data_IF_821260680968
#
_entry.id   IF_821260680968
#
_cell.length_a   1.000
_cell.length_b   1.000
_cell.length_c   1.000
_cell.angle_alpha   90.00
_cell.angle_beta   90.00
_cell.angle_gamma   90.00
#
_symmetry.space_group_name_H-M   'P 1'
#
loop_
_entity.id
_entity.type
_entity.pdbx_description
1 polymer ?
#
# COMPACT_ATOMS: atom_id res chain seq x y z
N UNK A 1 29.84 20.34 6.20
CA UNK A 1 28.68 19.97 5.72
C UNK A 1 27.50 18.98 6.23
N UNK A 2 26.09 19.70 6.85
CA UNK A 2 25.73 19.22 7.81
C UNK A 2 25.58 17.79 7.79
N UNK A 3 25.24 16.90 8.39
CA UNK A 3 24.53 15.61 8.35
C UNK A 3 23.19 15.26 8.24
N UNK A 4 22.07 15.74 7.72
CA UNK A 4 21.06 15.74 8.02
C UNK A 4 20.49 14.12 8.64
N UNK A 5 20.03 14.26 9.42
CA UNK A 5 19.47 12.63 10.22
C UNK A 5 18.63 12.16 9.23
N UNK A 6 18.62 10.90 8.66
CA UNK A 6 17.81 10.14 7.95
C UNK A 6 16.68 10.20 8.69
N UNK A 7 15.40 10.55 8.87
CA UNK A 7 13.84 10.12 9.07
C UNK A 7 13.87 8.56 9.26
N UNK A 8 14.87 7.65 8.58
CA UNK A 8 14.32 6.69 8.75
C UNK A 8 13.58 6.06 10.20
N UNK A 9 12.40 5.23 9.83
CA UNK A 9 11.55 4.86 11.00
C UNK A 9 12.36 4.55 11.71
N UNK A 10 12.80 4.70 12.80
CA UNK A 10 13.35 4.27 13.68
C UNK A 10 12.21 3.23 14.70
N UNK A 11 13.08 1.72 15.58
CA UNK A 11 12.13 1.15 16.36
C UNK A 11 11.00 2.22 17.37
N UNK A 12 11.97 2.95 17.66
CA UNK A 12 11.10 4.30 18.83
C UNK A 12 10.60 5.09 18.16
N UNK A 13 10.42 5.67 16.95
CA UNK A 13 9.44 5.84 16.34
C UNK A 13 8.36 5.43 15.73
N UNK A 14 8.25 4.31 15.83
CA UNK A 14 7.52 3.22 15.57
C UNK A 14 6.54 3.00 16.39
N UNK A 15 7.61 2.40 17.94
CA UNK A 15 6.94 2.30 19.31
C UNK A 15 6.03 3.24 19.70
N UNK A 16 6.67 4.30 19.62
CA UNK A 16 5.82 5.76 19.65
C UNK A 16 4.48 5.86 19.10
N UNK A 17 4.69 6.12 17.62
CA UNK A 17 3.12 5.91 16.52
C UNK A 17 2.23 4.84 17.18
N UNK A 18 2.31 3.47 17.13
CA UNK A 18 1.59 2.78 17.77
C UNK A 18 1.37 3.12 18.77
N UNK A 19 1.63 3.42 20.37
CA UNK A 19 1.05 3.72 21.29
C UNK A 19 0.41 5.45 20.89
N UNK A 20 0.76 5.97 20.31
CA UNK A 20 -0.30 7.06 20.18
C UNK A 20 -1.57 6.52 19.22
N UNK A 21 -1.97 6.14 18.70
CA UNK A 21 -2.63 5.34 18.01
C UNK A 21 -3.42 4.85 19.21
N UNK A 22 -3.06 3.47 20.08
CA UNK A 22 -3.32 2.91 20.90
C UNK A 22 -4.86 4.19 21.75
N UNK A 23 -3.39 4.81 22.32
CA UNK A 23 -3.96 6.17 22.96
C UNK A 23 -5.19 6.96 22.93
N UNK A 24 -4.84 7.22 20.99
CA UNK A 24 -6.32 7.88 20.65
C UNK A 24 -7.63 6.66 20.79
N UNK A 25 -7.60 5.65 20.49
CA UNK A 25 -8.41 4.47 19.97
C UNK A 25 -9.28 4.50 21.29
N UNK A 26 -8.19 4.89 22.86
CA UNK A 26 -8.85 4.47 24.15
C UNK A 26 -9.67 5.47 24.88
N UNK A 27 -9.79 7.03 23.99
CA UNK A 27 -9.85 8.11 24.99
C UNK A 27 -11.21 8.38 23.90
N UNK A 28 -12.31 7.69 23.29
CA UNK A 28 -13.71 7.48 22.87
C UNK A 28 -14.03 8.65 23.01
N UNK A 29 -13.35 9.56 22.19
CA UNK A 29 -14.14 11.32 22.05
C UNK A 29 -14.17 11.62 20.16
N UNK A 30 -15.21 11.45 19.94
CA UNK A 30 -15.79 11.36 18.55
C UNK A 30 -15.17 12.81 17.96
N UNK A 31 -14.50 13.06 16.83
CA UNK A 31 -13.92 14.14 16.15
C UNK A 31 -14.87 14.88 16.37
N UNK A 32 -14.95 16.16 17.22
CA UNK A 32 -15.68 16.96 17.37
C UNK A 32 -15.66 18.18 16.42
N UNK A 33 -16.28 18.29 15.59
CA UNK A 33 -16.07 19.04 13.87
C UNK A 33 -16.05 20.15 14.72
N UNK A 34 -15.17 20.87 14.54
CA UNK A 34 -14.47 22.09 14.98
C UNK A 34 -15.97 23.62 14.13
N UNK A 35 -16.92 23.63 15.38
CA UNK A 35 -17.21 24.65 14.95
C UNK A 35 -16.41 25.67 15.73
N UNK A 36 -16.93 26.92 15.15
CA UNK A 36 -15.89 28.19 15.30
C UNK A 36 -16.57 28.93 16.36
N UNK A 37 -16.29 28.59 17.75
CA UNK A 37 -16.71 29.09 19.24
C UNK A 37 -15.30 29.88 19.59
N UNK A 38 -15.97 31.33 19.21
CA UNK A 38 -14.86 32.45 19.40
C UNK A 38 -14.70 32.66 21.05
N UNK A 39 -14.21 32.05 21.71
CA UNK A 39 -13.66 32.42 23.03
C UNK A 39 -12.62 33.50 23.33
N UNK A 40 -13.45 34.63 23.36
CA UNK A 40 -12.23 35.80 23.39
C UNK A 40 -11.24 35.31 25.50
N UNK A 41 -10.55 36.25 25.03
CA UNK A 41 -9.37 35.81 26.08
C UNK A 41 -8.32 34.92 26.50
N UNK A 42 -7.49 34.38 25.30
CA UNK A 42 -6.03 34.48 26.23
C UNK A 42 -5.61 34.36 24.72
N UNK A 43 -4.59 34.56 24.27
CA UNK A 43 -3.52 34.59 23.10
C UNK A 43 -3.00 33.25 23.08
N UNK A 44 -3.24 31.84 22.54
CA UNK A 44 -2.67 30.78 23.10
C UNK A 44 -1.03 30.64 21.95
N UNK A 45 0.02 30.85 22.64
CA UNK A 45 1.32 30.65 21.80
C UNK A 45 0.76 29.65 20.90
N UNK A 46 0.84 29.69 19.63
CA UNK A 46 0.47 28.98 18.80
C UNK A 46 1.54 28.20 18.15
N UNK A 47 2.05 27.02 19.20
CA UNK A 47 3.54 26.42 18.89
C UNK A 47 2.83 25.11 17.40
N UNK A 48 3.75 25.95 16.38
CA UNK A 48 3.56 25.60 14.90
C UNK A 48 3.86 24.25 14.98
N UNK A 49 3.01 23.32 14.52
CA UNK A 49 3.36 21.48 14.84
C UNK A 49 4.48 21.65 13.69
N UNK A 50 5.55 20.66 13.95
CA UNK A 50 6.71 20.54 12.67
C UNK A 50 5.52 19.85 11.43
N UNK A 51 6.30 19.51 10.04
CA UNK A 51 5.65 18.83 9.08
C UNK A 51 5.78 17.70 9.81
N UNK A 52 6.91 16.67 10.39
CA UNK A 52 6.46 15.77 10.86
C UNK A 52 5.59 15.27 11.79
N UNK A 53 5.43 16.21 12.65
CA UNK A 53 4.20 15.93 13.27
C UNK A 53 2.59 15.91 13.06
N UNK A 54 2.89 17.01 11.79
CA UNK A 54 2.13 17.30 10.64
C UNK A 54 1.41 15.73 9.87
N UNK A 55 2.50 14.97 9.60
CA UNK A 55 2.28 13.91 9.03
C UNK A 55 1.99 12.74 9.85
N UNK A 56 2.32 12.37 11.42
CA UNK A 56 1.64 11.30 12.35
C UNK A 56 0.92 11.75 13.00
N UNK A 57 0.40 12.86 13.25
CA UNK A 57 -1.81 13.88 13.49
C UNK A 57 -2.14 12.99 12.14
N UNK A 58 -2.16 13.53 10.90
CA UNK A 58 -2.79 12.77 9.73
C UNK A 58 -2.72 11.25 9.88
N UNK A 59 -1.83 10.52 9.70
CA UNK A 59 -1.53 8.74 10.32
C UNK A 59 -2.67 8.60 11.10
N UNK A 60 -2.36 8.99 12.04
CA UNK A 60 -3.30 8.53 13.51
C UNK A 60 -4.48 8.57 13.67
N UNK A 61 -4.82 10.24 12.76
CA UNK A 61 -6.17 10.24 12.80
C UNK A 61 -7.27 9.23 11.42
N UNK A 62 -6.31 9.41 10.38
CA UNK A 62 -7.28 8.54 9.13
C UNK A 62 -7.09 7.40 9.79
N UNK A 63 -6.55 6.28 10.15
CA UNK A 63 -5.89 4.90 10.00
C UNK A 63 -7.20 4.86 11.64
N UNK A 64 -7.19 5.56 12.78
CA UNK A 64 -8.29 5.36 13.68
C UNK A 64 -9.61 5.66 13.22
N UNK A 65 -10.03 6.85 12.10
CA UNK A 65 -10.89 7.02 11.93
C UNK A 65 -11.56 5.41 11.07
N UNK A 66 -10.88 4.98 9.81
CA UNK A 66 -10.90 3.79 9.37
C UNK A 66 -11.42 2.55 9.92
N UNK A 67 -9.98 2.14 11.36
CA UNK A 67 -10.50 1.27 12.36
C UNK A 67 -11.66 1.51 13.25
N UNK A 68 -12.32 2.36 13.47
CA UNK A 68 -13.53 3.06 14.42
C UNK A 68 -14.64 2.95 13.50
N UNK A 69 -14.16 2.94 12.04
CA UNK A 69 -15.86 2.24 10.98
C UNK A 69 -15.35 1.57 10.34
N UNK A 70 -16.11 0.04 10.79
CA UNK A 70 -16.03 -1.19 10.19
C UNK A 70 -17.39 -1.08 9.07
N UNK A 71 -16.58 -0.35 7.99
CA UNK A 71 -18.48 -0.20 7.08
C UNK A 71 -18.98 -1.60 6.31
N UNK A 72 -18.40 -2.21 6.16
CA UNK A 72 -18.34 -3.97 5.75
C UNK A 72 -18.29 -4.91 6.78
N UNK A 73 -18.86 -5.50 7.45
CA UNK A 73 -18.51 -6.96 7.94
C UNK A 73 -19.02 -8.30 6.86
N UNK A 74 -18.13 -8.89 6.41
CA UNK A 74 -18.30 -10.20 5.48
C UNK A 74 -18.97 -11.21 6.14
N UNK A 75 -19.79 -11.85 5.49
CA UNK A 75 -20.18 -13.21 6.26
C UNK A 75 -19.35 -14.47 5.64
N UNK A 76 -18.29 -14.13 5.91
CA UNK A 76 -17.41 -15.34 5.18
C UNK A 76 -16.14 -15.23 6.51
N UNK A 77 -15.74 -16.55 6.40
CA UNK A 77 -13.83 -16.55 7.72
C UNK A 77 -13.28 -16.50 6.30
N UNK A 78 -12.17 -15.63 6.23
CA UNK A 78 -11.11 -14.89 5.16
C UNK A 78 -10.51 -16.15 5.38
N UNK A 79 -9.51 -16.67 6.81
CA UNK A 79 -8.41 -17.86 6.27
C UNK A 79 -9.05 -19.26 6.14
N UNK A 80 -10.13 -19.48 6.06
CA UNK A 80 -10.93 -20.91 5.47
C UNK A 80 -11.06 -20.35 4.38
N UNK A 81 -11.40 -18.99 3.77
CA UNK A 81 -11.94 -18.94 2.05
C UNK A 81 -10.62 -18.83 1.59
N UNK A 82 -9.18 -18.37 1.92
CA UNK A 82 -7.90 -18.46 1.59
C UNK A 82 -7.38 -19.79 1.10
N UNK A 83 -7.70 -20.71 2.38
CA UNK A 83 -7.55 -21.95 2.26
C UNK A 83 -7.89 -22.88 1.40
N UNK A 84 -8.86 -22.24 1.22
CA UNK A 84 -10.06 -23.01 -0.14
C UNK A 84 -9.70 -22.72 -1.58
N UNK A 85 -9.90 -23.94 -2.05
CA UNK A 85 -9.29 -24.05 -3.99
C UNK A 85 -10.18 -22.92 -4.60
N UNK A 86 -9.61 -22.27 -5.60
CA UNK A 86 -9.88 -21.18 -5.89
C UNK A 86 -11.46 -21.42 -7.16
N UNK A 87 -11.86 -22.81 -7.36
CA UNK A 87 -12.78 -23.42 -7.74
C UNK A 87 -13.71 -23.85 -7.17
N UNK A 88 -13.33 -23.96 -5.91
CA UNK A 88 -14.44 -24.42 -4.67
C UNK A 88 -15.02 -22.69 -4.03
N UNK A 89 -14.00 -21.83 -4.23
CA UNK A 89 -14.56 -20.78 -3.27
C UNK A 89 -16.22 -19.58 -3.65
N UNK A 90 -17.29 -19.82 -2.99
CA UNK A 90 -18.24 -18.85 -3.29
C UNK A 90 -18.09 -18.02 -3.14
N UNK A 91 -18.90 -16.82 -3.91
CA UNK A 91 -18.81 -15.56 -3.76
C UNK A 91 -19.12 -14.80 -2.03
N UNK A 92 -18.10 -14.36 -2.04
CA UNK A 92 -17.84 -13.71 -0.18
C UNK A 92 -19.08 -12.70 -0.16
N UNK A 93 -20.01 -12.07 -0.84
CA UNK A 93 -21.21 -11.50 -0.89
C UNK A 93 -22.46 -11.63 -1.62
N UNK A 94 -23.24 -12.19 -1.77
CA UNK A 94 -24.83 -11.90 -2.43
C UNK A 94 -25.02 -10.89 -3.43
N UNK A 95 -24.93 -10.94 -4.95
CA UNK A 95 -24.48 -9.86 -6.29
C UNK A 95 -25.51 -9.64 -5.76
N UNK A 96 -25.41 -7.76 -5.20
CA UNK A 96 -26.32 -5.92 -5.02
C UNK A 96 -26.00 -5.66 -5.60
N UNK A 97 -27.05 -4.42 -4.99
CA UNK A 97 -26.44 -3.10 -5.05
C UNK A 97 -24.79 -2.79 -4.80
N UNK A 98 -23.89 -1.99 -5.91
CA UNK A 98 -22.84 -1.82 -5.78
C UNK A 98 -22.77 -0.72 -4.65
N UNK A 99 -21.99 -1.08 -2.99
CA UNK A 99 -21.85 -0.07 -2.33
C UNK A 99 -20.23 0.76 -3.10
N UNK A 100 -20.63 1.82 -2.82
CA UNK A 100 -19.45 3.25 -2.97
C UNK A 100 -18.94 3.55 -1.77
N UNK A 101 -17.49 3.65 -1.39
CA UNK A 101 -16.99 4.07 -0.08
C UNK A 101 -15.99 5.19 -0.36
N UNK A 102 -16.48 5.94 0.34
CA UNK A 102 -16.04 7.66 0.21
C UNK A 102 -15.22 7.89 1.56
N UNK A 103 -15.44 7.40 2.89
CA UNK A 103 -15.03 7.84 4.35
C UNK A 103 -14.01 6.67 4.63
N UNK A 104 -13.11 6.79 5.25
CA UNK A 104 -12.08 6.44 5.87
C UNK A 104 -13.09 4.84 6.60
N UNK A 105 -12.37 3.58 6.38
CA UNK A 105 -13.39 2.37 6.76
C UNK A 105 -12.21 1.45 6.68
N UNK A 106 -12.62 0.37 7.47
CA UNK A 106 -11.63 -0.96 7.24
C UNK A 106 -13.17 -1.67 6.62
N UNK A 107 -12.77 -2.94 6.28
CA UNK A 107 -13.79 -4.57 5.76
C UNK A 107 -13.08 -5.69 6.68
N UNK A 108 -13.66 -6.16 7.31
CA UNK A 108 -13.62 -7.08 8.33
C UNK A 108 -14.26 -8.31 8.18
N UNK A 109 -13.98 -9.44 8.44
CA UNK A 109 -14.11 -10.52 8.00
C UNK A 109 -15.40 -11.05 9.73
N UNK A 110 -16.25 -12.16 9.41
CA UNK A 110 -16.98 -12.69 10.69
C UNK A 110 -16.00 -12.71 12.20
N UNK A 111 -14.87 -12.82 11.76
CA UNK A 111 -14.17 -13.28 13.20
C UNK A 111 -13.49 -11.62 13.56
N UNK A 112 -13.86 -10.65 12.92
CA UNK A 112 -13.17 -9.55 12.99
C UNK A 112 -11.83 -9.20 12.64
N UNK A 113 -11.55 -10.30 11.77
CA UNK A 113 -10.05 -9.96 11.00
C UNK A 113 -10.21 -8.84 10.07
N UNK A 114 -9.20 -8.18 9.82
CA UNK A 114 -9.30 -7.12 8.67
C UNK A 114 -8.83 -7.33 7.07
N UNK A 115 -9.60 -7.60 6.20
CA UNK A 115 -8.91 -7.85 4.96
C UNK A 115 -8.25 -6.42 4.33
N UNK A 116 -8.84 -5.68 4.89
CA UNK A 116 -8.74 -4.25 4.18
C UNK A 116 -9.14 -3.15 4.70
N UNK A 117 -8.06 -1.68 4.45
CA UNK A 117 -7.83 -0.53 5.07
C UNK A 117 -7.95 0.23 3.74
N UNK A 118 -9.04 0.84 3.98
CA UNK A 118 -9.82 2.09 2.85
C UNK A 118 -9.25 3.30 3.46
N UNK A 119 -8.17 4.00 3.13
CA UNK A 119 -7.54 5.40 3.91
C UNK A 119 -7.23 6.59 2.96
N UNK A 120 -8.79 7.17 2.32
CA UNK A 120 -8.59 8.54 1.52
C UNK A 120 -7.74 9.33 2.21
N UNK A 121 -7.44 10.19 1.61
CA UNK A 121 -6.60 11.45 1.49
C UNK A 121 -5.89 11.00 2.95
N UNK A 122 -5.28 10.62 2.95
CA UNK A 122 -4.08 9.95 4.11
C UNK A 122 -2.96 10.41 3.36
N UNK A 123 -2.39 10.53 2.58
CA UNK A 123 -1.14 10.53 1.78
C UNK A 123 -0.87 12.11 1.81
N UNK A 124 0.12 13.11 2.09
CA UNK A 124 0.22 14.04 2.10
C UNK A 124 0.58 15.12 1.04
N UNK A 125 -0.06 16.41 0.35
CA UNK A 125 -0.19 16.92 -0.90
C UNK A 125 1.50 16.86 -1.43
N UNK A 126 2.62 17.02 -0.56
CA UNK A 126 3.99 17.24 -0.81
C UNK A 126 4.41 15.78 -1.38
N UNK A 127 4.08 14.68 -0.39
CA UNK A 127 4.41 13.45 -0.39
C UNK A 127 4.23 12.78 -1.70
N UNK A 128 2.63 13.23 -2.23
CA UNK A 128 1.96 13.15 -3.47
C UNK A 128 2.81 14.15 -4.58
N UNK A 129 2.85 15.19 -4.94
CA UNK A 129 3.82 15.49 -5.27
C UNK A 129 4.93 15.59 -5.90
N UNK A 130 5.94 14.65 -4.64
CA UNK A 130 7.35 14.21 -4.79
C UNK A 130 7.01 12.90 -5.48
N UNK A 131 6.06 12.22 -5.06
CA UNK A 131 5.77 10.67 -5.99
C UNK A 131 6.07 11.25 -7.43
N UNK A 132 4.65 12.04 -7.36
CA UNK A 132 4.15 12.61 -9.33
C UNK A 132 5.67 13.52 -9.66
N UNK A 133 6.23 13.82 -9.24
CA UNK A 133 7.38 14.43 -9.79
C UNK A 133 8.97 13.56 -10.44
N UNK A 134 8.60 12.57 -9.23
CA UNK A 134 9.57 11.49 -9.35
C UNK A 134 9.23 9.99 -10.51
N UNK A 135 7.97 10.34 -10.74
CA UNK A 135 8.01 9.10 -11.60
C UNK A 135 7.90 9.51 -13.49
N UNK A 136 7.92 10.86 -13.01
CA UNK A 136 8.48 11.87 -14.94
C UNK A 136 10.21 11.13 -14.76
N UNK A 137 10.72 10.88 -14.40
CA UNK A 137 12.29 10.26 -14.49
C UNK A 137 11.99 8.58 -15.22
N UNK A 138 11.18 7.92 -15.03
CA UNK A 138 10.81 6.62 -15.25
C UNK A 138 10.25 6.69 -16.72
N UNK A 139 9.77 7.81 -17.18
CA UNK A 139 8.79 7.72 -18.59
C UNK A 139 9.41 6.73 -19.80
N UNK A 140 10.65 6.70 -20.04
CA UNK A 140 11.30 5.97 -21.55
C UNK A 140 10.55 4.30 -20.37
N UNK A 141 10.80 3.82 -19.30
CA UNK A 141 10.67 2.98 -18.80
C UNK A 141 9.13 2.52 -18.89
N UNK A 142 7.86 3.35 -18.66
CA UNK A 142 6.57 2.96 -18.55
C UNK A 142 6.43 2.52 -19.69
N UNK A 143 6.92 3.78 -20.79
CA UNK A 143 6.38 3.39 -22.61
C UNK A 143 7.23 2.30 -22.93
N UNK A 144 8.11 1.48 -22.45
CA UNK A 144 8.62 0.39 -22.91
C UNK A 144 7.77 -0.79 -22.51
N UNK A 145 7.12 -0.51 -21.20
CA UNK A 145 5.80 -1.55 -20.01
C UNK A 145 4.62 -1.26 -21.50
N UNK A 146 4.92 -0.96 -22.18
CA UNK A 146 3.37 -0.74 -23.00
C UNK A 146 3.55 -1.62 -24.70
N UNK A 147 3.13 -2.80 -24.96
CA UNK A 147 3.47 -3.41 -25.83
C UNK A 147 2.28 -3.27 -26.71
N UNK A 148 1.94 -3.61 -28.27
CA UNK A 148 1.46 -3.85 -28.96
C UNK A 148 0.66 -4.90 -28.94
N UNK A 149 -0.93 -4.58 -29.22
CA UNK A 149 -2.22 -6.01 -29.18
C UNK A 149 -1.17 -7.33 -29.86
N UNK A 150 -0.49 -7.47 -30.72
CA UNK A 150 -0.02 -8.68 -31.14
C UNK A 150 1.24 -9.14 -30.71
N UNK A 151 2.10 -8.66 -29.62
CA UNK A 151 3.02 -8.31 -28.97
C UNK A 151 2.34 -8.84 -27.45
N UNK A 152 1.53 -8.45 -27.09
CA UNK A 152 0.98 -8.51 -25.35
C UNK A 152 0.85 -9.35 -24.92
N UNK A 153 2.24 -10.54 -24.39
CA UNK A 153 1.73 -11.75 -23.51
C UNK A 153 1.04 -11.83 -22.41
N UNK A 154 0.63 -10.75 -21.89
CA UNK A 154 -0.62 -10.24 -21.01
C UNK A 154 -0.75 -9.08 -21.05
N UNK A 155 -2.37 -9.05 -19.70
CA UNK A 155 -3.11 -8.07 -19.93
C UNK A 155 -2.24 -6.71 -19.14
N UNK A 156 -1.33 -6.83 -18.65
CA UNK A 156 -0.18 -5.83 -17.68
C UNK A 156 -0.03 -4.80 -18.42
N UNK A 157 0.44 -5.35 -19.65
CA UNK A 157 2.16 -4.65 -20.61
C UNK A 157 0.41 -4.42 -21.89
N UNK A 158 -0.77 -4.85 -22.61
CA UNK A 158 -1.71 -4.79 -23.57
C UNK A 158 -1.95 -3.12 -23.76
N UNK A 159 -1.61 -2.73 -24.78
CA UNK A 159 -1.54 -1.17 -25.29
C UNK A 159 -3.44 -1.04 -24.78
N UNK A 160 -4.26 -1.73 -25.05
CA UNK A 160 -5.71 -1.73 -24.94
C UNK A 160 -6.15 -1.11 -23.48
N UNK A 161 -5.33 -1.40 -22.57
CA UNK A 161 -5.31 -1.14 -21.42
C UNK A 161 -5.06 0.18 -20.77
N UNK A 162 -4.56 0.75 -21.50
CA UNK A 162 -4.31 2.20 -21.18
C UNK A 162 -4.86 2.98 -21.52
N UNK A 163 -5.19 4.10 -21.25
CA UNK A 163 -6.24 5.08 -21.34
C UNK A 163 -5.31 6.27 -21.66
N UNK A 164 -6.16 6.54 -23.36
CA UNK A 164 -5.37 7.79 -24.05
C UNK A 164 -5.50 9.15 -23.61
N UNK A 165 -4.82 10.43 -23.82
CA UNK A 165 -5.74 11.81 -22.92
C UNK A 165 -6.47 11.65 -23.71
N UNK A 166 -7.40 12.77 -22.91
CA UNK A 166 -8.51 13.24 -24.23
C UNK A 166 -8.34 14.21 -25.62
N UNK A 167 -8.96 14.17 -26.28
CA UNK A 167 -9.14 15.13 -26.82
C UNK A 167 -8.48 16.54 -26.71
N UNK A 168 -7.43 17.41 -27.31
CA UNK A 168 -7.10 18.01 -27.24
C UNK A 168 -6.19 18.39 -25.42
N UNK A 169 -6.05 17.16 -25.17
CA UNK A 169 -4.97 17.45 -23.83
C UNK A 169 -3.90 16.40 -24.03
N UNK A 170 -2.65 16.32 -23.13
CA UNK A 170 -1.62 15.67 -23.41
C UNK A 170 -1.56 14.46 -21.79
N UNK A 171 -0.22 13.75 -21.41
CA UNK A 171 -0.33 13.19 -20.05
C UNK A 171 1.03 13.59 -20.10
N UNK A 172 0.84 14.05 -18.84
CA UNK A 172 2.58 14.29 -17.98
C UNK A 172 2.98 13.33 -17.64
N UNK A 173 2.48 12.18 -17.72
CA UNK A 173 3.21 10.94 -17.53
C UNK A 173 2.72 10.14 -18.49
N UNK A 174 3.36 9.68 -18.74
CA UNK A 174 3.51 8.03 -19.94
C UNK A 174 3.16 7.09 -19.58
N UNK A 175 1.95 6.76 -20.52
CA UNK A 175 1.24 5.08 -19.71
C UNK A 175 2.34 4.21 -19.72
N UNK A 176 1.84 3.32 -18.94
CA UNK A 176 2.90 2.13 -18.61
C UNK A 176 3.14 1.59 -17.38
N UNK A 177 3.89 0.33 -17.18
CA UNK A 177 3.81 -0.13 -15.91
C UNK A 177 5.23 -0.85 -15.56
N UNK A 178 5.91 -0.79 -14.68
CA UNK A 178 7.08 -1.20 -14.48
C UNK A 178 7.24 -1.49 -12.60
N UNK A 179 8.01 -2.43 -12.69
CA UNK A 179 8.47 -3.19 -11.43
C UNK A 179 9.95 -3.02 -10.98
N UNK A 180 10.27 -2.60 -9.73
CA UNK A 180 11.37 -2.32 -8.77
C UNK A 180 11.10 -3.21 -8.10
N UNK A 181 12.51 -3.70 -7.63
CA UNK A 181 12.81 -4.74 -6.31
C UNK A 181 14.21 -4.44 -5.94
N UNK A 182 14.49 -4.28 -4.77
CA UNK A 182 15.89 -4.30 -4.49
C UNK A 182 16.83 -5.25 -4.01
N UNK A 183 15.98 -6.57 -4.52
CA UNK A 183 16.39 -8.13 -4.74
C UNK A 183 15.34 -9.32 -4.60
N UNK A 184 15.29 -9.45 -6.10
CA UNK A 184 14.45 -10.72 -6.32
C UNK A 184 15.27 -11.76 -7.33
N UNK A 185 14.44 -12.85 -7.01
CA UNK A 185 14.58 -13.99 -7.87
C UNK A 185 14.23 -13.75 -9.34
N UNK A 186 14.86 -13.78 -10.15
CA UNK A 186 14.65 -14.04 -11.88
C UNK A 186 12.79 -14.45 -12.01
N UNK A 187 12.15 -14.29 -12.72
CA UNK A 187 11.12 -15.22 -13.15
C UNK A 187 10.96 -16.16 -13.79
N UNK A 188 10.25 -17.09 -13.00
CA UNK A 188 10.29 -18.65 -12.67
C UNK A 188 11.60 -19.45 -12.44
N UNK A 189 12.16 -18.67 -11.58
CA UNK A 189 13.77 -19.28 -10.87
C UNK A 189 13.79 -18.68 -9.22
N UNK A 190 12.76 -19.60 -8.62
CA UNK A 190 12.60 -19.25 -7.09
C UNK A 190 13.33 -20.10 -6.23
N UNK A 191 14.69 -20.62 -6.77
CA UNK A 191 15.06 -21.87 -5.70
C UNK A 191 16.56 -21.11 -4.67
N UNK A 192 17.01 -21.64 -4.36
CA UNK A 192 18.19 -21.22 -4.08
C UNK A 192 19.53 -21.30 -4.84
N UNK A 193 19.67 -22.11 -5.96
CA UNK A 193 19.73 -21.91 -7.35
C UNK A 193 20.71 -20.85 -7.63
N UNK A 194 19.84 -19.85 -7.80
CA UNK A 194 19.58 -18.79 -8.24
C UNK A 194 19.90 -17.42 -7.61
N UNK A 195 20.79 -16.76 -7.97
CA UNK A 195 20.82 -15.25 -6.86
C UNK A 195 19.65 -14.43 -6.66
N UNK A 196 19.36 -14.17 -5.75
CA UNK A 196 19.12 -12.65 -5.30
C UNK A 196 19.78 -11.22 -6.60
N UNK A 197 18.70 -10.67 -7.02
CA UNK A 197 19.10 -9.66 -7.90
C UNK A 197 18.42 -8.24 -8.04
N UNK A 198 19.00 -6.85 -7.61
CA UNK A 198 18.20 -6.23 -7.86
C UNK A 198 17.71 -5.88 -9.07
N UNK A 199 16.73 -5.23 -9.11
CA UNK A 199 15.83 -4.87 -10.46
C UNK A 199 16.86 -4.41 -11.78
N UNK A 200 17.20 -4.56 -13.28
CA UNK A 200 18.10 -4.24 -13.64
C UNK A 200 18.36 -2.76 -13.76
N UNK A 201 17.19 -2.01 -13.47
CA UNK A 201 17.09 -0.34 -14.19
C UNK A 201 17.74 0.06 -12.82
N UNK A 202 17.53 -0.94 -11.60
CA UNK A 202 17.72 0.25 -10.28
C UNK A 202 19.84 0.01 -10.42
N UNK A 203 20.05 -1.31 -11.16
CA UNK A 203 21.39 -1.22 -10.91
C UNK A 203 22.74 -0.25 -11.96
N UNK A 204 21.86 0.00 -13.20
CA UNK A 204 22.38 0.85 -14.64
C UNK A 204 21.40 1.79 -15.38
N UNK A 205 20.32 2.11 -14.50
CA UNK A 205 19.72 3.14 -14.82
C UNK A 205 19.97 4.61 -14.25
N UNK A 206 20.22 5.56 -14.61
CA UNK A 206 20.25 6.61 -13.92
C UNK A 206 19.52 7.30 -13.63
N UNK A 207 17.89 7.33 -14.43
CA UNK A 207 16.84 7.87 -13.77
C UNK A 207 16.32 7.18 -13.32
N UNK A 208 16.22 5.59 -13.13
CA UNK A 208 15.63 4.93 -11.77
C UNK A 208 16.76 5.35 -10.50
N UNK A 209 17.64 5.38 -10.53
CA UNK A 209 18.34 5.90 -9.66
C UNK A 209 17.75 7.06 -9.18
N UNK A 210 17.78 8.27 -9.46
CA UNK A 210 17.39 9.22 -9.38
C UNK A 210 15.66 9.25 -8.49
N UNK A 211 15.09 8.50 -9.55
CA UNK A 211 13.86 7.83 -8.99
C UNK A 211 13.64 7.63 -7.49
N UNK A 212 14.59 6.53 -7.47
CA UNK A 212 15.10 5.38 -5.74
C UNK A 212 15.25 6.85 -4.73
N UNK A 213 16.73 7.64 -5.27
CA UNK A 213 16.36 8.98 -4.50
C UNK A 213 15.52 9.73 -4.10
N UNK A 214 14.59 10.34 -4.86
CA UNK A 214 13.48 11.06 -4.79
C UNK A 214 12.70 10.38 -3.87
N UNK A 215 11.77 9.05 -3.74
CA UNK A 215 10.51 8.49 -3.08
C UNK A 215 11.43 8.41 -1.56
N UNK A 216 12.42 8.10 -0.81
CA UNK A 216 12.65 8.32 0.11
C UNK A 216 11.16 8.28 1.27
N UNK A 217 12.06 9.74 0.82
CA UNK A 217 10.27 10.38 2.19
C UNK A 217 8.49 9.62 2.05
N UNK A 218 8.50 9.47 0.55
CA UNK A 218 6.63 9.62 0.34
C UNK A 218 7.24 7.47 1.16
N UNK A 219 8.23 6.72 0.50
CA UNK A 219 8.41 5.62 0.99
C UNK A 219 8.01 5.34 2.78
N UNK A 220 8.91 6.28 3.60
CA UNK A 220 9.09 6.55 4.74
C UNK A 220 7.49 6.25 5.29
N UNK A 221 6.97 7.22 4.64
CA UNK A 221 5.53 7.68 5.00
C UNK A 221 4.38 6.37 4.80
N UNK A 222 4.29 5.56 3.74
CA UNK A 222 3.81 4.42 3.93
C UNK A 222 4.26 3.36 4.44
N UNK A 223 5.34 3.08 4.98
CA UNK A 223 6.18 2.02 5.81
C UNK A 223 5.72 2.45 7.12
N UNK A 224 5.07 3.56 7.43
CA UNK A 224 4.62 3.97 8.79
C UNK A 224 2.94 3.46 8.98
N UNK A 225 2.53 3.94 7.81
CA UNK A 225 1.12 3.18 7.57
C UNK A 225 1.15 1.94 7.64
N UNK A 226 1.93 0.75 6.91
CA UNK A 226 2.11 -1.03 7.21
C UNK A 226 2.33 -1.02 8.47
N UNK A 227 3.03 -0.05 9.03
CA UNK A 227 3.56 -0.59 10.84
C UNK A 227 2.16 -0.39 11.76
N UNK A 228 1.37 0.77 11.19
CA UNK A 228 0.09 0.86 12.29
C UNK A 228 -0.88 -0.20 11.49
N UNK A 229 -1.00 -0.14 10.58
CA UNK A 229 -2.13 -1.51 9.75
C UNK A 229 -1.77 -2.96 9.84
N UNK A 230 -0.19 -3.15 9.74
CA UNK A 230 -0.27 -4.75 9.80
C UNK A 230 1.12 -4.65 10.22
N UNK A 231 1.38 -4.66 11.94
CA UNK A 231 2.76 -4.34 12.67
C UNK A 231 3.50 -5.45 12.67
N UNK A 232 3.20 -6.99 12.44
CA UNK A 232 3.68 -7.95 12.58
C UNK A 232 4.43 -8.39 11.01
N UNK A 233 3.44 -7.85 9.95
CA UNK A 233 3.97 -8.32 8.35
C UNK A 233 5.15 -6.93 8.77
N UNK A 234 4.84 -5.76 9.24
CA UNK A 234 6.06 -4.50 8.69
C UNK A 234 7.17 -5.18 9.73
N UNK A 235 7.66 -5.51 11.00
CA UNK A 235 8.22 -6.11 11.77
C UNK A 235 9.19 -7.12 10.73
N UNK A 236 8.86 -8.19 10.12
CA UNK A 236 9.08 -9.26 9.29
C UNK A 236 9.73 -8.87 7.94
N UNK A 237 9.22 -7.44 7.79
CA UNK A 237 10.22 -7.01 5.84
C UNK A 237 10.51 -6.04 6.95
N UNK A 238 10.93 -5.64 8.07
CA UNK A 238 12.08 -4.99 8.09
C UNK A 238 13.20 -5.83 8.44
N UNK A 239 13.25 -7.09 8.86
CA UNK A 239 13.88 -8.09 9.10
C UNK A 239 14.47 -8.79 7.64
N UNK A 240 13.39 -9.09 6.71
CA UNK A 240 13.77 -8.88 5.51
C UNK A 240 14.82 -8.18 4.55
N UNK A 241 14.01 -7.06 4.57
CA UNK A 241 15.27 -6.20 3.97
C UNK A 241 16.76 -6.08 4.60
N UNK A 242 16.98 -6.58 5.87
CA UNK A 242 17.99 -6.18 6.48
C UNK A 242 19.27 -7.43 5.90
N UNK A 243 18.42 -8.25 5.58
CA UNK A 243 18.87 -9.52 5.30
C UNK A 243 19.36 -9.05 3.76
N UNK A 244 18.26 -8.29 3.20
CA UNK A 244 18.99 -7.95 1.28
C UNK A 244 20.08 -6.71 1.78
N UNK A 245 19.95 -6.10 2.63
CA UNK A 245 20.98 -4.94 2.80
C UNK A 245 22.61 -5.73 3.54
N UNK A 246 22.03 -6.87 4.12
CA UNK A 246 23.42 -7.74 4.19
C UNK A 246 24.32 -8.71 3.32
N UNK A 247 22.99 -9.23 2.25
CA UNK A 247 23.80 -9.96 1.33
C UNK A 247 24.65 -9.32 0.14
N UNK A 248 25.78 -10.02 -0.41
CA UNK A 248 26.37 -8.46 -1.19
C UNK A 248 26.06 -8.78 -2.67
N UNK A 249 24.98 -9.18 -3.34
CA UNK A 249 24.19 -9.17 -4.68
C UNK A 249 23.83 -8.52 -4.59
N UNK A 250 22.48 -8.14 -3.31
CA UNK A 250 21.52 -6.86 -3.47
C UNK A 250 21.92 -5.61 -2.36
N UNK A 251 23.37 -5.57 -1.40
CA UNK A 251 23.63 -4.48 -0.61
C UNK A 251 23.26 -3.40 -1.24
N UNK A 252 24.13 -2.86 -2.36
CA UNK A 252 24.08 -1.24 -3.24
C UNK A 252 22.65 -1.23 -3.64
N UNK A 253 22.05 -1.72 -3.99
CA UNK A 253 20.83 -1.43 -4.03
C UNK A 253 19.61 -1.20 -2.97
N UNK A 254 20.02 -2.42 -2.14
CA UNK A 254 18.72 -2.85 -0.90
C UNK A 254 19.39 -1.68 0.79
N UNK A 255 20.32 -1.23 0.26
CA UNK A 255 20.70 0.08 1.36
C UNK A 255 20.23 1.47 0.82
N UNK A 256 20.04 1.53 -0.38
CA UNK A 256 19.02 3.06 -0.92
C UNK A 256 17.95 2.95 -0.49
N UNK A 257 17.28 1.65 -1.38
CA UNK A 257 15.38 0.89 -0.55
C UNK A 257 15.22 1.70 0.46
N UNK A 258 14.37 2.41 0.54
CA UNK A 258 13.65 2.80 1.95
C UNK A 258 12.35 2.08 2.05
N UNK A 259 11.42 1.83 0.86
CA UNK A 259 10.51 0.96 1.28
C UNK A 259 10.54 -0.07 2.15
N UNK A 260 10.01 -0.84 3.38
CA UNK A 260 10.22 -1.92 3.62
C UNK A 260 9.18 -3.27 2.96
N UNK A 261 8.68 -2.92 1.74
CA UNK A 261 8.08 -3.71 0.94
C UNK A 261 9.36 -3.99 -0.24
N UNK A 262 9.05 -5.36 -0.20
CA UNK A 262 10.37 -5.98 -1.27
C UNK A 262 10.25 -5.82 -2.96
N UNK A 263 9.03 -4.71 -3.37
CA UNK A 263 8.88 -4.54 -4.75
C UNK A 263 8.04 -3.81 -4.52
N UNK A 264 8.11 -2.56 -6.06
CA UNK A 264 7.30 -1.19 -5.89
C UNK A 264 6.86 -1.57 -7.57
N UNK A 265 5.13 -1.54 -7.77
CA UNK A 265 4.72 -1.13 -9.25
C UNK A 265 4.45 0.20 -9.56
N UNK A 266 5.10 0.98 -10.05
CA UNK A 266 4.50 2.15 -10.80
C UNK A 266 3.95 1.82 -12.16
N UNK A 267 2.52 2.36 -11.56
CA UNK A 267 1.52 2.11 -13.16
C UNK A 267 0.76 3.43 -13.49
N UNK A 268 0.77 3.90 -14.39
CA UNK A 268 0.32 5.11 -15.26
C UNK A 268 -0.50 4.56 -16.40
N UNK A 269 -1.18 5.84 -16.35
CA UNK A 269 -2.56 5.32 -17.05
C UNK A 269 -3.40 4.26 -17.43
N UNK A 270 -3.29 3.29 -16.54
CA UNK A 270 -3.75 2.04 -17.03
C UNK A 270 -4.79 1.67 -16.37
N UNK A 271 -5.95 0.96 -17.18
CA UNK A 271 -7.04 -0.09 -16.65
C UNK A 271 -6.49 -1.49 -16.47
N UNK A 272 -7.15 -1.90 -15.12
CA UNK A 272 -6.56 -3.14 -14.71
C UNK A 272 -7.60 -4.09 -14.77
N UNK A 273 -7.78 -4.98 -14.95
CA UNK A 273 -8.89 -6.19 -15.03
C UNK A 273 -9.54 -6.64 -14.12
N UNK A 274 -10.58 -7.42 -13.34
CA UNK A 274 -10.87 -8.07 -12.51
C UNK A 274 -9.22 -9.55 -11.81
N UNK A 275 -8.96 -9.22 -11.15
CA UNK A 275 -7.44 -9.98 -10.63
C UNK A 275 -7.19 -10.25 -9.07
N UNK A 276 -6.71 -11.41 -8.92
CA UNK A 276 -5.90 -11.61 -7.74
C UNK A 276 -4.34 -11.78 -8.03
N UNK A 277 -3.86 -11.05 -6.66
CA UNK A 277 -2.20 -11.12 -6.84
C UNK A 277 -1.81 -12.99 -6.22
N UNK A 278 -0.36 -13.35 -6.91
CA UNK A 278 0.04 -14.22 -6.67
C UNK A 278 1.33 -14.61 -6.08
N UNK A 279 2.32 -12.79 -5.45
CA UNK A 279 3.27 -13.40 -5.41
C UNK A 279 3.58 -13.29 -3.55
N UNK A 280 2.52 -12.32 -2.91
CA UNK A 280 2.27 -12.98 -1.79
C UNK A 280 1.90 -14.03 -1.06
N UNK A 281 1.36 -13.86 0.32
CA UNK A 281 0.93 -14.69 1.01
C UNK A 281 -0.51 -13.53 1.36
N UNK A 282 -1.75 -14.98 1.42
CA UNK A 282 -2.87 -14.29 1.34
C UNK A 282 -3.39 -13.30 2.87
N UNK A 283 -2.38 -13.61 3.84
CA UNK A 283 -2.43 -12.57 5.21
C UNK A 283 -2.02 -11.40 5.05
N UNK A 284 -1.10 -11.46 4.09
CA UNK A 284 -0.81 -9.76 3.62
C UNK A 284 -0.94 -9.02 3.20
N UNK A 285 -0.87 -8.25 3.11
CA UNK A 285 -1.00 -6.14 2.51
C UNK A 285 -0.25 -6.26 1.41
N UNK A 286 -1.13 -5.87 0.45
CA UNK A 286 -0.47 -4.94 -0.50
C UNK A 286 -0.67 -3.53 -0.72
N UNK A 287 -0.30 -2.83 -0.89
CA UNK A 287 -0.32 -1.75 -0.04
C UNK A 287 -0.41 -0.40 -1.38
N UNK A 288 -1.41 0.29 -1.82
CA UNK A 288 -1.85 0.75 -2.95
C UNK A 288 -1.99 2.60 -2.87
N UNK A 289 -0.97 3.27 -3.13
CA UNK A 289 -1.51 4.04 -2.96
C UNK A 289 -1.55 5.53 -4.42
N UNK A 290 -2.71 5.85 -4.87
CA UNK A 290 -3.26 6.61 -5.61
C UNK A 290 -2.54 8.10 -6.11
N UNK A 291 -2.24 8.55 -7.22
CA UNK A 291 -1.61 9.91 -7.05
C UNK A 291 -2.07 10.26 -8.32
N UNK A 292 -1.96 11.72 -8.75
CA UNK A 292 -1.76 11.91 -10.06
C UNK A 292 -2.92 13.32 -9.69
N UNK A 293 -2.97 13.66 -11.32
CA UNK A 293 -3.93 14.86 -11.60
C UNK A 293 -5.26 14.77 -11.62
N UNK A 294 -5.84 13.36 -11.87
CA UNK A 294 -7.33 12.99 -12.16
C UNK A 294 -7.95 13.38 -11.03
N UNK A 295 -9.54 13.52 -11.60
CA UNK A 295 -10.39 14.30 -10.51
C UNK A 295 -11.00 12.44 -9.15
N UNK A 296 -11.49 12.03 -10.13
CA UNK A 296 -12.28 10.54 -10.02
C UNK A 296 -12.10 9.11 -10.70
N UNK A 297 -11.51 8.22 -9.79
CA UNK A 297 -11.43 6.76 -10.01
C UNK A 297 -12.18 6.12 -9.10
N UNK A 298 -12.08 4.88 -9.38
CA UNK A 298 -12.93 4.01 -8.59
C UNK A 298 -11.66 2.30 -8.72
N UNK A 299 -11.33 2.04 -7.01
CA UNK A 299 -10.93 0.63 -7.36
C UNK A 299 -12.01 -0.79 -7.08
N UNK A 300 -12.80 -1.44 -7.93
CA UNK A 300 -14.05 -1.97 -7.39
C UNK A 300 -13.22 -3.41 -7.11
N UNK A 301 -14.29 -4.14 -6.16
CA UNK A 301 -13.96 -5.05 -5.30
C UNK A 301 -15.26 -6.35 -5.57
N UNK A 302 -14.93 -6.88 -6.80
CA UNK A 302 -16.43 -7.40 -7.18
C UNK A 302 -16.74 -8.20 -6.55
N UNK A 303 -16.24 -9.34 -5.76
CA UNK A 303 -16.74 -10.36 -5.55
C UNK A 303 -17.46 -9.82 -4.10
N UNK A 304 -17.36 -8.73 -3.65
CA UNK A 304 -17.81 -7.49 -2.12
C UNK A 304 -18.98 -7.15 -2.58
N UNK A 305 -19.12 -6.79 -3.95
CA UNK A 305 -20.27 -5.43 -4.26
C UNK A 305 -19.29 -4.14 -3.92
N UNK A 306 -18.38 -3.96 -3.80
CA UNK A 306 -17.76 -2.69 -3.02
C UNK A 306 -16.98 -1.39 -4.16
N UNK A 307 -17.06 -0.36 -4.57
CA UNK A 307 -16.80 0.24 -4.89
C UNK A 307 -15.55 1.31 -3.67
N UNK A 308 -14.48 1.46 -4.33
CA UNK A 308 -13.63 2.55 -2.85
C UNK A 308 -13.27 3.81 -4.05
N UNK A 309 -13.72 4.90 -3.59
CA UNK A 309 -13.32 5.94 -4.06
C UNK A 309 -12.10 6.79 -4.07
N UNK A 310 -11.40 5.66 -5.50
CA UNK A 310 -10.38 6.34 -5.42
C UNK A 310 -9.42 7.66 -5.68
N UNK A 311 -9.21 8.14 -5.38
CA UNK A 311 -8.87 9.59 -5.76
C UNK A 311 -7.39 9.58 -5.37
N UNK A 312 -6.89 11.06 -5.94
CA UNK A 312 -5.37 11.09 -5.77
C UNK A 312 -5.13 11.31 -4.24
N UNK A 313 -3.68 10.93 -3.57
CA UNK A 313 -3.86 10.99 -2.06
C UNK A 313 -4.71 9.37 -1.42
N UNK A 314 -5.04 8.95 -1.81
CA UNK A 314 -5.67 7.87 -1.31
C UNK A 314 -4.94 6.56 -1.35
N UNK A 315 -4.51 6.30 0.01
CA UNK A 315 -4.01 4.34 0.22
C UNK A 315 -4.90 3.77 0.66
N UNK A 316 -4.69 2.35 -0.14
CA UNK A 316 -5.16 1.23 0.45
C UNK A 316 -4.44 -0.04 0.91
N UNK A 317 -4.78 -0.73 1.97
CA UNK A 317 -4.15 -1.93 1.93
C UNK A 317 -4.80 -2.65 2.02
N UNK A 318 -4.72 -3.87 1.22
CA UNK A 318 -5.34 -4.97 1.25
C UNK A 318 -5.00 -6.01 0.78
N UNK A 319 -5.55 -7.09 1.40
CA UNK A 319 -5.00 -8.95 0.95
C UNK A 319 -5.39 -8.97 -0.07
N UNK A 320 -4.54 -8.20 -1.38
CA UNK A 320 -4.42 -8.91 -2.87
C UNK A 320 -4.12 -10.06 -3.29
N UNK A 321 -3.68 -10.56 -2.33
CA UNK A 321 -3.98 -12.71 -2.83
C UNK A 321 -5.21 -13.00 -2.70
N UNK A 322 -6.42 -12.04 -2.12
CA UNK A 322 -7.47 -13.10 -1.25
C UNK A 322 -8.65 -12.12 -2.47
N UNK A 323 -8.66 -10.52 -2.12
CA UNK A 323 -9.75 -10.26 -2.53
C UNK A 323 -9.35 -9.63 -3.72
N UNK A 324 -10.01 -10.07 -4.86
CA UNK A 324 -10.46 -10.14 -6.10
C UNK A 324 -10.80 -8.09 -6.37
N UNK A 325 -9.70 -7.40 -7.51
CA UNK A 325 -9.66 -6.41 -7.58
C UNK A 325 -9.48 -6.06 -8.80
N UNK A 326 -9.68 -4.78 -9.35
CA UNK A 326 -9.96 -4.13 -10.47
C UNK A 326 -9.77 -2.53 -10.20
N UNK A 327 -9.42 -1.94 -11.82
CA UNK A 327 -10.09 -0.64 -12.05
C UNK A 327 -10.12 -0.18 -13.19
N UNK A 328 -11.58 -0.14 -13.51
CA UNK A 328 -11.92 -0.12 -14.63
C UNK A 328 -13.00 1.88 -15.00
N UNK A 329 -13.06 1.79 -15.94
CA UNK A 329 -13.47 3.09 -16.34
C UNK A 329 -12.51 4.30 -16.40
N UNK A 330 -12.66 5.20 -17.86
CA UNK A 330 -11.63 5.99 -17.57
C UNK A 330 -11.97 7.56 -16.57
N UNK A 331 -11.15 7.89 -15.97
CA UNK A 331 -11.04 8.78 -15.01
C UNK A 331 -11.53 10.05 -15.28
N UNK A 332 -11.71 10.23 -16.91
CA UNK A 332 -11.55 11.57 -16.96
C UNK A 332 -10.28 12.43 -17.75
N UNK A 333 -9.75 13.53 -17.38
CA UNK A 333 -9.04 14.45 -17.28
C UNK A 333 -8.02 14.12 -16.76
N UNK A 334 -6.91 14.01 -17.15
CA UNK A 334 -5.51 13.76 -15.84
C UNK A 334 -5.49 12.54 -15.56
N UNK A 335 -3.70 12.53 -15.50
CA UNK A 335 -2.79 11.05 -15.21
C UNK A 335 -3.06 10.47 -13.70
N UNK A 336 -3.22 9.14 -14.20
CA UNK A 336 -3.65 8.32 -12.71
C UNK A 336 -2.52 7.45 -12.68
N UNK A 337 -1.61 7.74 -11.90
CA UNK A 337 -0.37 7.14 -11.60
C UNK A 337 -1.24 5.87 -9.85
N UNK A 338 -0.63 4.75 -10.36
CA UNK A 338 -1.20 4.21 -8.87
C UNK A 338 0.72 3.18 -8.36
N UNK A 339 1.02 3.36 -7.22
CA UNK A 339 2.32 3.06 -6.65
C UNK A 339 1.73 2.08 -6.03
N UNK A 340 1.39 0.43 -6.50
CA UNK A 340 1.32 -0.53 -5.94
C UNK A 340 3.20 -0.89 -4.80
N UNK A 341 2.89 -1.31 -3.81
CA UNK A 341 3.56 -2.03 -2.87
C UNK A 341 3.24 -3.41 -2.48
N UNK A 342 4.16 -4.15 -2.68
CA UNK A 342 3.92 -5.77 -2.82
C UNK A 342 4.86 -6.56 -1.84
N UNK A 343 4.49 -7.61 -1.19
CA UNK A 343 5.80 -8.84 -1.02
C UNK A 343 6.08 -9.65 -2.05
N UNK A 344 6.77 -9.98 -2.01
CA UNK A 344 7.51 -11.29 -2.44
C UNK A 344 7.89 -12.51 -1.61
N UNK A 345 6.67 -13.95 -1.33
CA UNK A 345 6.97 -14.66 -0.34
C UNK A 345 7.99 -15.60 -0.88
N UNK A 346 8.54 -15.65 -1.94
CA UNK A 346 9.79 -16.42 -2.53
C UNK A 346 10.89 -15.93 -1.46
N UNK A 347 11.21 -14.51 -1.84
CA UNK A 347 12.08 -13.67 -0.56
C UNK A 347 12.29 -14.28 0.80
N UNK A 348 11.39 -14.09 1.07
CA UNK A 348 10.77 -14.38 2.64
C UNK A 348 11.10 -16.06 3.11
N UNK A 349 11.14 -16.73 2.05
CA UNK A 349 10.90 -17.75 2.54
C UNK A 349 12.46 -18.30 1.93
N UNK A 350 13.14 -17.53 1.18
CA UNK A 350 14.79 -17.50 1.23
C UNK A 350 15.71 -17.19 2.07
N UNK A 351 15.23 -16.68 3.31
CA UNK A 351 16.01 -16.10 4.21
C UNK A 351 15.01 -16.60 5.81
N UNK A 352 14.20 -17.56 5.65
CA UNK A 352 13.64 -18.23 6.51
C UNK A 352 12.53 -17.33 7.60
N UNK A 353 12.45 -15.85 7.46
CA UNK A 353 11.95 -15.19 7.57
C UNK A 353 10.02 -15.12 7.44
N UNK A 354 9.48 -15.67 8.45
CA UNK A 354 8.23 -16.20 8.48
C UNK A 354 6.99 -14.71 8.75
N UNK A 355 6.20 -14.93 8.47
CA UNK A 355 5.06 -13.98 9.02
C UNK A 355 3.13 -14.56 8.56
N UNK A 356 2.89 -15.64 9.41
CA UNK A 356 1.51 -15.80 8.98
C UNK A 356 0.09 -15.27 9.51
N UNK A 357 0.67 -14.20 10.51
CA UNK A 357 -0.52 -13.59 11.12
C UNK A 357 -1.73 -13.21 10.50
N UNK A 358 -3.00 -12.74 10.25
CA UNK A 358 -3.98 -11.78 10.70
C UNK A 358 -4.06 -10.74 11.18
N UNK A 359 -4.04 -10.01 10.48
CA UNK A 359 -4.63 -8.77 11.23
C UNK A 359 -6.03 -8.85 12.19
N UNK A 360 -6.36 -8.33 13.26
CA UNK A 360 -7.68 -8.62 13.58
C UNK A 360 -7.67 -6.81 14.47
N UNK A 361 -9.34 -6.59 14.42
CA UNK A 361 -10.08 -5.81 15.42
C UNK A 361 -9.17 -5.45 16.54
N UNK A 362 -9.43 -6.90 17.14
CA UNK A 362 -8.64 -6.81 18.36
C UNK A 362 -7.41 -6.51 18.80
N UNK A 363 -6.77 -6.50 17.74
CA UNK A 363 -5.07 -6.42 18.22
C UNK A 363 -4.81 -4.39 18.40
N UNK A 364 -6.05 -4.12 18.64
CA UNK A 364 -6.04 -2.10 18.10
C UNK A 364 -6.45 -1.85 19.86
N UNK A 365 -7.36 -2.33 20.71
CA UNK A 365 -8.34 -2.03 21.60
C UNK A 365 -7.33 -1.99 22.77
N UNK A 366 -6.60 -3.03 22.69
CA UNK A 366 -5.75 -2.95 24.39
C UNK A 366 -6.04 -4.29 24.78
N UNK A 367 -5.17 -5.89 25.35
CA UNK A 367 -5.30 -6.56 24.94
C UNK A 367 -5.94 -7.01 26.65
N UNK A 368 -6.36 -8.24 26.84
CA UNK A 368 -5.95 -9.23 27.57
C UNK A 368 -6.07 -10.62 26.33
N UNK A 369 -4.77 -11.21 26.04
CA UNK A 369 -4.67 -12.29 25.74
C UNK A 369 -5.64 -13.69 25.90
N UNK A 370 -6.29 -14.05 25.81
CA UNK A 370 -6.85 -15.81 26.25
C UNK A 370 -5.59 -16.59 24.91
N UNK A 371 -4.48 -16.87 25.87
CA UNK A 371 -3.58 -18.04 24.73
C UNK A 371 -4.70 -19.15 24.71
N UNK A 372 -4.41 -18.65 23.10
CA UNK A 372 -5.15 -20.09 22.77
C UNK A 372 -3.78 -21.38 22.85
N UNK A 373 -4.50 -22.17 23.64
CA UNK A 373 -3.55 -23.01 24.00
C UNK A 373 -3.69 -24.28 22.67
N UNK A 374 -2.89 -24.58 21.97
CA UNK A 374 -3.27 -25.41 21.14
C UNK A 374 -3.90 -27.10 21.80
N UNK A 375 -4.78 -27.42 21.78
CA UNK A 375 -4.94 -28.63 22.02
C UNK A 375 -5.07 -29.54 20.92
N UNK A 376 -3.80 -29.86 20.70
CA UNK A 376 -3.84 -31.16 19.90
C UNK A 376 -4.31 -32.47 20.66
N UNK A 377 -5.72 -33.00 20.05
CA UNK A 377 -5.25 -34.36 20.30
C UNK A 377 -5.25 -34.89 18.83
#
# INVERSE_FOLDING_TARGET
>A
MSSASSNRPTALNVQRLRAALVKRLSTDTPPQRIAASVVKGRKPSLHRRSLAQTYEHRLIQVVSAALLNPEVKLDVDIETYASTTPQERTSMVPQGNVRVLSEPATLVDKNGVIVLWYLPNILPFDLHEKLLKSTEHLAPLLSDGVKPKSCAPNWRVANKNFVPPLTGSSHRIQPGSINFSPGWFAQGHTTSKFPLLPSVNLRDDVNSSAWLEEIISPEEFMNSILALTHPRLFDAAVEMLNHLRSNPNTQAVACRWASVFSGIAVIANRLTPPHTDRGGLPNWYDSLASIGSFSRAYLHLPDLGISLLYRPGTVVNLCGNVIRHEVKGAWGAGDRVCYARFMRKAIFSHFGVECNTWVSQGDFTGLPQHVRVNSSQ
#
